data_IF_857486646706
#
_entry.id   IF_857486646706
#
_cell.length_a   1.000
_cell.length_b   1.000
_cell.length_c   1.000
_cell.angle_alpha   90.00
_cell.angle_beta   90.00
_cell.angle_gamma   90.00
#
_symmetry.space_group_name_H-M   'P 1'
#
loop_
_entity.id
_entity.type
_entity.pdbx_description
1 polymer ?
#
# COMPACT_ATOMS: atom_id res chain seq x y z
N UNK A 1 14.25 74.89 41.34
CA UNK A 1 13.02 74.54 41.19
C UNK A 1 12.48 74.32 39.95
N UNK A 2 11.99 73.16 39.34
CA UNK A 2 11.24 72.77 38.71
C UNK A 2 11.41 71.11 38.19
N UNK A 3 9.91 70.46 38.88
CA UNK A 3 10.16 68.86 38.73
C UNK A 3 10.50 68.82 36.94
N UNK A 4 10.46 67.32 36.93
CA UNK A 4 10.08 66.31 36.38
C UNK A 4 10.44 64.78 36.75
N UNK A 5 9.00 64.39 36.28
CA UNK A 5 7.93 63.24 36.93
C UNK A 5 7.87 61.96 35.71
N UNK A 6 7.77 60.89 36.51
CA UNK A 6 7.31 59.64 35.65
C UNK A 6 8.21 59.15 35.09
N UNK A 7 8.43 57.41 34.98
CA UNK A 7 7.38 56.61 35.49
C UNK A 7 8.32 54.78 35.88
N UNK A 8 7.84 54.56 36.57
CA UNK A 8 8.05 53.31 37.03
C UNK A 8 7.70 51.47 36.50
N UNK A 9 8.21 50.76 35.88
CA UNK A 9 7.81 49.63 36.32
C UNK A 9 8.69 48.11 36.77
N UNK A 10 9.10 47.15 37.54
CA UNK A 10 9.87 46.36 37.52
C UNK A 10 9.76 45.33 36.92
N UNK A 11 11.14 44.52 36.75
CA UNK A 11 11.63 42.69 36.30
C UNK A 11 10.64 41.85 36.69
N UNK A 12 9.79 41.34 36.24
CA UNK A 12 9.35 39.97 36.04
C UNK A 12 10.28 38.55 36.40
N UNK A 13 10.71 38.42 37.88
CA UNK A 13 11.56 36.60 37.58
C UNK A 13 10.46 35.70 37.34
N UNK A 14 10.71 34.77 36.67
CA UNK A 14 9.78 33.00 36.31
C UNK A 14 11.36 32.46 36.01
N UNK A 15 12.75 31.60 36.62
CA UNK A 15 12.29 30.77 37.39
C UNK A 15 11.44 29.52 36.42
N UNK A 16 11.90 28.40 36.09
CA UNK A 16 11.78 26.89 35.86
C UNK A 16 12.71 26.15 34.83
N UNK A 17 13.32 25.72 34.90
CA UNK A 17 13.66 24.01 35.42
C UNK A 17 13.48 23.50 33.83
N UNK A 18 14.25 22.78 32.89
CA UNK A 18 14.85 21.51 33.24
C UNK A 18 14.01 20.31 33.38
N UNK A 19 14.27 19.16 32.19
CA UNK A 19 13.61 18.11 32.06
C UNK A 19 12.80 17.70 30.71
N UNK A 20 13.38 16.88 30.16
CA UNK A 20 12.59 15.80 29.11
C UNK A 20 13.42 15.34 27.96
N UNK A 21 13.41 14.37 28.24
CA UNK A 21 15.05 13.48 27.54
C UNK A 21 13.57 12.21 27.11
N UNK A 22 12.89 12.85 26.18
CA UNK A 22 11.76 12.22 25.16
C UNK A 22 11.93 11.85 23.76
N UNK A 23 13.30 10.75 23.51
CA UNK A 23 13.29 10.64 22.20
C UNK A 23 12.12 9.43 22.14
N UNK A 24 11.61 9.79 20.91
CA UNK A 24 10.51 8.46 20.48
C UNK A 24 11.26 7.55 20.43
N UNK A 25 10.82 6.50 21.05
CA UNK A 25 11.44 4.71 20.30
C UNK A 25 11.06 4.79 18.94
N UNK A 26 12.02 4.83 18.61
CA UNK A 26 12.59 4.74 16.55
C UNK A 26 11.07 3.36 16.70
N UNK A 27 9.97 3.75 15.49
CA UNK A 27 9.07 2.51 15.09
C UNK A 27 9.93 1.92 14.62
N UNK A 28 9.56 0.32 15.10
CA UNK A 28 10.13 -0.82 14.53
C UNK A 28 9.26 -0.62 13.37
N UNK A 29 10.22 -0.69 12.28
CA UNK A 29 9.83 -0.76 10.79
C UNK A 29 8.78 -2.27 11.20
N UNK A 30 7.44 -2.35 10.87
CA UNK A 30 6.79 -3.50 10.91
C UNK A 30 7.80 -4.34 9.80
N UNK A 31 7.37 -5.71 9.92
CA UNK A 31 8.11 -6.78 9.13
C UNK A 31 7.46 -6.56 7.24
N UNK A 32 8.28 -6.22 6.66
CA UNK A 32 8.12 -6.10 5.54
C UNK A 32 6.93 -6.27 4.76
N UNK A 33 5.90 -5.65 4.58
CA UNK A 33 4.83 -6.75 4.27
C UNK A 33 5.16 -7.74 2.74
N UNK A 34 5.00 -8.58 2.78
CA UNK A 34 5.35 -10.05 1.93
C UNK A 34 4.53 -10.49 1.16
N UNK A 35 3.15 -9.45 0.61
CA UNK A 35 2.73 -9.41 0.03
C UNK A 35 2.62 -8.69 -1.33
N UNK A 36 3.34 -9.10 -2.16
CA UNK A 36 3.70 -8.27 -3.43
C UNK A 36 2.53 -8.89 -4.76
N UNK A 37 2.03 -7.62 -5.55
CA UNK A 37 0.58 -7.86 -6.04
C UNK A 37 0.70 -7.62 -7.35
N UNK A 38 1.16 -7.09 -8.67
CA UNK A 38 1.23 -6.86 -9.49
C UNK A 38 -0.74 -6.94 -9.94
N UNK A 39 -1.41 -5.63 -10.73
CA UNK A 39 -2.64 -5.84 -11.59
C UNK A 39 -1.57 -5.27 -12.88
N UNK A 40 -1.64 -6.20 -14.21
CA UNK A 40 -1.43 -5.46 -15.45
C UNK A 40 -3.18 -5.85 -16.35
N UNK A 41 -3.54 -4.50 -16.69
CA UNK A 41 -4.56 -4.40 -17.49
C UNK A 41 -3.85 -4.66 -19.19
N UNK A 42 -4.46 -5.55 -19.88
CA UNK A 42 -3.99 -5.50 -21.17
C UNK A 42 -5.89 -5.63 -22.16
N UNK A 43 -6.70 -5.76 -21.66
CA UNK A 43 -7.85 -5.10 -22.26
C UNK A 43 -8.35 -3.57 -22.49
N UNK A 44 -9.41 -3.60 -23.24
CA UNK A 44 -9.93 -1.95 -23.74
C UNK A 44 -11.40 -2.44 -23.75
N UNK A 45 -11.92 -3.31 -23.09
CA UNK A 45 -13.32 -3.50 -23.40
C UNK A 45 -14.16 -2.69 -22.20
N UNK A 46 -13.61 -3.14 -20.80
CA UNK A 46 -14.32 -2.79 -19.49
C UNK A 46 -12.93 -1.62 -19.02
N UNK A 47 -13.32 -0.55 -17.74
CA UNK A 47 -12.13 0.15 -17.28
C UNK A 47 -12.49 -0.64 -16.19
N UNK A 48 -11.49 -0.89 -15.54
CA UNK A 48 -11.02 -1.89 -14.07
C UNK A 48 -10.01 -0.94 -12.85
N UNK A 49 -10.59 -0.78 -11.91
CA UNK A 49 -9.78 0.39 -11.13
C UNK A 49 -8.93 -1.05 -10.30
N UNK A 50 -7.69 -0.62 -11.07
CA UNK A 50 -6.54 -1.50 -10.47
C UNK A 50 -6.10 -1.50 -9.00
N UNK A 51 -6.02 -0.41 -8.18
CA UNK A 51 -6.20 -0.08 -6.69
C UNK A 51 -7.20 -0.85 -6.15
N UNK A 52 -8.69 -1.11 -6.69
CA UNK A 52 -9.51 -1.50 -6.06
C UNK A 52 -9.45 -3.17 -6.39
N UNK A 53 -8.93 -3.57 -7.72
CA UNK A 53 -8.92 -4.94 -8.02
C UNK A 53 -7.53 -5.74 -6.87
N UNK A 54 -6.22 -4.66 -6.79
CA UNK A 54 -5.29 -4.90 -6.00
C UNK A 54 -5.81 -5.02 -4.45
N UNK A 55 -7.08 -4.49 -3.79
CA UNK A 55 -7.85 -4.48 -2.60
C UNK A 55 -8.30 -6.12 -2.39
N UNK A 56 -9.51 -6.33 -3.45
CA UNK A 56 -9.73 -7.94 -3.67
C UNK A 56 -8.89 -8.89 -3.47
N UNK A 57 -7.94 -8.62 -4.82
CA UNK A 57 -6.99 -9.66 -4.12
C UNK A 57 -6.62 -9.92 -2.79
N UNK A 58 -5.87 -8.75 -1.92
CA UNK A 58 -5.43 -8.54 -0.69
C UNK A 58 -6.61 -9.30 -0.01
N UNK A 59 -7.80 -8.95 0.29
CA UNK A 59 -8.71 -9.62 0.98
C UNK A 59 -8.92 -10.96 0.97
N UNK A 60 -8.61 -11.24 -0.60
CA UNK A 60 -8.65 -13.51 -0.69
C UNK A 60 -7.65 -13.49 -0.26
N UNK A 61 -6.49 -12.59 -0.01
CA UNK A 61 -5.31 -13.32 0.71
C UNK A 61 -5.52 -13.70 2.18
N UNK A 62 -6.07 -12.57 2.45
CA UNK A 62 -6.27 -12.48 4.00
C UNK A 62 -7.47 -13.35 4.31
N UNK A 63 -8.24 -13.43 3.99
CA UNK A 63 -9.53 -14.92 4.41
C UNK A 63 -8.84 -15.89 4.40
N UNK A 64 -7.95 -16.95 3.54
CA UNK A 64 -6.77 -17.57 3.23
C UNK A 64 -6.01 -17.94 4.52
N UNK A 65 -5.45 -16.75 4.74
CA UNK A 65 -4.10 -16.46 6.08
C UNK A 65 -3.60 -16.40 5.09
N UNK A 66 -2.87 -16.17 4.04
CA UNK A 66 -1.72 -15.93 2.95
C UNK A 66 -0.62 -14.66 3.47
N UNK A 67 -0.21 -15.26 4.30
CA UNK A 67 0.99 -13.86 4.82
C UNK A 67 1.98 -13.78 4.08
N UNK A 68 2.65 -14.33 3.12
CA UNK A 68 3.56 -14.06 1.98
C UNK A 68 3.23 -14.59 0.64
N UNK A 69 3.29 -13.64 -0.33
CA UNK A 69 2.76 -13.77 -1.31
C UNK A 69 3.35 -12.99 -2.97
N UNK A 70 3.47 -13.55 -3.82
CA UNK A 70 3.73 -13.19 -5.03
C UNK A 70 3.14 -13.53 -5.74
N UNK A 71 1.89 -12.15 -6.54
CA UNK A 71 0.77 -12.83 -7.40
C UNK A 71 0.93 -11.61 -8.88
N UNK A 72 0.63 -11.73 -10.26
CA UNK A 72 0.70 -10.96 -11.03
C UNK A 72 -1.05 -11.35 -11.02
N UNK A 73 -1.95 -10.28 -11.42
CA UNK A 73 -3.39 -10.32 -12.40
C UNK A 73 -3.29 -9.64 -13.44
N UNK A 74 -3.28 -10.66 -14.50
CA UNK A 74 -3.62 -10.18 -16.13
C UNK A 74 -4.77 -10.12 -16.89
N UNK A 75 -5.59 -9.13 -16.97
CA UNK A 75 -6.52 -9.05 -17.25
C UNK A 75 -6.17 -8.91 -19.47
N UNK A 76 -6.85 -9.68 -20.09
CA UNK A 76 -7.08 -9.95 -21.10
C UNK A 76 -8.28 -9.74 -21.59
N UNK A 77 -8.68 -9.00 -23.32
CA UNK A 77 -9.97 -9.71 -23.88
C UNK A 77 -9.94 -11.44 -24.38
N UNK A 78 -11.14 -11.56 -25.29
CA UNK A 78 -11.39 -12.85 -25.60
C UNK A 78 -10.47 -13.70 -26.22
N UNK A 79 -10.17 -12.80 -27.13
CA UNK A 79 -9.35 -13.51 -28.37
C UNK A 79 -7.66 -13.68 -27.87
N UNK A 80 -7.01 -12.90 -27.15
CA UNK A 80 -5.68 -13.12 -25.99
C UNK A 80 -6.06 -14.12 -25.23
N UNK A 81 -7.35 -14.47 -24.58
CA UNK A 81 -7.85 -15.34 -23.65
C UNK A 81 -8.02 -16.98 -24.26
N UNK A 82 -8.03 -16.64 -25.74
CA UNK A 82 -8.51 -18.53 -26.45
C UNK A 82 -7.34 -18.77 -26.62
N UNK A 83 -6.08 -18.17 -27.16
CA UNK A 83 -4.88 -17.79 -27.37
C UNK A 83 -3.82 -19.10 -26.30
N UNK A 84 -4.22 -17.81 -25.03
CA UNK A 84 -3.53 -18.54 -23.59
C UNK A 84 -4.35 -20.12 -23.10
N UNK A 85 -5.72 -20.35 -23.37
CA UNK A 85 -6.37 -20.96 -23.52
C UNK A 85 -5.90 -22.52 -24.11
N UNK A 86 -5.69 -21.89 -25.37
CA UNK A 86 -5.20 -23.38 -26.40
C UNK A 86 -3.05 -23.48 -26.61
N UNK A 87 -2.58 -22.46 -25.70
CA UNK A 87 -1.40 -22.88 -26.17
C UNK A 87 -1.14 -23.72 -24.48
N UNK A 88 -1.72 -23.22 -23.66
CA UNK A 88 -0.97 -23.93 -22.11
C UNK A 88 -2.03 -25.15 -22.10
N UNK A 89 -3.60 -24.95 -22.23
CA UNK A 89 -4.91 -26.30 -21.67
C UNK A 89 -4.74 -27.15 -23.18
N UNK A 90 -4.51 -26.94 -24.14
CA UNK A 90 -4.66 -27.17 -25.30
C UNK A 90 -5.94 -26.96 -26.42
N UNK A 91 -6.44 -26.19 -24.89
CA UNK A 91 -8.51 -25.85 -25.19
C UNK A 91 -8.96 -25.23 -26.18
N UNK A 92 -9.90 -25.19 -26.96
CA UNK A 92 -10.67 -24.16 -28.17
C UNK A 92 -11.01 -23.32 -27.04
N UNK A 93 -11.08 -21.81 -28.04
CA UNK A 93 -12.08 -20.40 -27.16
C UNK A 93 -11.65 -20.59 -25.82
N UNK A 94 -11.92 -18.92 -25.56
CA UNK A 94 -11.91 -18.06 -24.42
C UNK A 94 -12.41 -18.77 -23.28
N UNK A 95 -12.07 -18.75 -22.25
CA UNK A 95 -12.77 -19.31 -20.72
C UNK A 95 -12.14 -17.76 -19.44
N UNK A 96 -13.15 -18.12 -18.55
CA UNK A 96 -13.06 -17.03 -17.99
C UNK A 96 -11.65 -16.56 -17.13
N UNK A 97 -11.26 -17.53 -16.69
CA UNK A 97 -9.78 -17.39 -15.31
C UNK A 97 -9.13 -18.61 -16.51
N UNK A 98 -7.66 -18.46 -16.48
CA UNK A 98 -6.32 -19.51 -16.45
C UNK A 98 -5.80 -19.23 -15.06
N UNK A 99 -5.12 -20.18 -14.12
CA UNK A 99 -3.99 -19.74 -13.16
C UNK A 99 -3.26 -20.40 -13.45
N UNK A 100 -1.64 -19.44 -13.36
CA UNK A 100 -0.59 -20.40 -13.68
C UNK A 100 0.02 -20.47 -12.34
N UNK A 101 0.60 -21.87 -11.83
CA UNK A 101 1.74 -21.80 -10.68
C UNK A 101 2.52 -21.55 -10.73
N UNK A 102 3.52 -20.33 -10.17
CA UNK A 102 4.53 -20.17 -10.40
C UNK A 102 5.89 -20.63 -9.29
N UNK A 103 5.14 -21.31 -8.45
CA UNK A 103 6.06 -22.01 -7.10
C UNK A 103 7.34 -22.68 -7.77
N UNK A 104 7.11 -23.34 -8.96
CA UNK A 104 8.34 -24.32 -9.02
C UNK A 104 9.36 -23.97 -9.29
N UNK A 105 10.58 -24.80 -8.88
CA UNK A 105 12.10 -24.93 -8.40
C UNK A 105 12.79 -23.45 -9.16
#
# INVERSE_FOLDING_TARGET
>A
MRMSMRHARPPRTARGTSSGRGGKPAAVNPPSTAIEIDVVDRQHVVRIGGRWLTRVVRAALARQRIERARLCVLLVDDRRMATLHRTWLGLPGPTDVITFDLSGD
#
